data_IF_596216099523
#
_entry.id   IF_596216099523
#
_cell.length_a   1.000
_cell.length_b   1.000
_cell.length_c   1.000
_cell.angle_alpha   90.00
_cell.angle_beta   90.00
_cell.angle_gamma   90.00
#
_symmetry.space_group_name_H-M   'P 1'
#
loop_
_entity.id
_entity.type
_entity.pdbx_description
1 polymer ?
#
# COMPACT_ATOMS: atom_id res chain seq x y z
N UNK A 1 51.92 70.58 -2.79
CA UNK A 1 50.70 70.57 -3.23
C UNK A 1 50.33 69.53 -4.41
N UNK A 2 49.25 68.99 -3.77
CA UNK A 2 48.53 67.95 -4.45
C UNK A 2 49.43 66.48 -4.91
N UNK A 3 49.13 65.29 -4.56
CA UNK A 3 48.39 64.46 -4.21
C UNK A 3 47.39 63.65 -4.82
N UNK A 4 47.05 62.28 -4.67
CA UNK A 4 45.75 61.49 -5.37
C UNK A 4 46.77 60.29 -6.31
N UNK A 5 47.05 59.02 -5.26
CA UNK A 5 46.61 57.72 -5.56
C UNK A 5 46.92 56.95 -7.04
N UNK A 6 47.22 55.99 -6.91
CA UNK A 6 47.17 54.72 -7.36
C UNK A 6 46.07 53.96 -6.88
N UNK A 7 45.14 53.70 -7.70
CA UNK A 7 43.87 52.40 -7.63
C UNK A 7 44.05 51.12 -7.86
N UNK A 8 44.63 49.99 -6.24
CA UNK A 8 44.72 48.80 -6.59
C UNK A 8 43.26 47.82 -7.10
N UNK A 9 43.21 47.41 -7.64
CA UNK A 9 42.23 46.39 -7.83
C UNK A 9 42.07 45.37 -7.12
N UNK A 10 41.39 45.54 -6.13
CA UNK A 10 40.49 44.59 -4.83
C UNK A 10 40.09 43.83 -5.70
N UNK A 11 40.52 42.02 -5.56
CA UNK A 11 39.51 41.14 -5.76
C UNK A 11 38.05 40.68 -4.70
N UNK A 12 36.86 41.25 -5.26
CA UNK A 12 36.21 40.83 -4.37
C UNK A 12 35.62 39.86 -4.63
N UNK A 13 36.02 39.18 -2.93
CA UNK A 13 34.46 38.32 -2.60
C UNK A 13 33.62 38.35 -2.18
N UNK A 14 33.10 37.25 -2.43
CA UNK A 14 31.44 37.42 -1.87
C UNK A 14 31.58 37.21 -0.62
N UNK A 15 30.46 38.39 0.26
CA UNK A 15 30.52 38.01 1.65
C UNK A 15 30.05 36.15 1.75
N UNK A 16 30.32 36.31 3.17
CA UNK A 16 29.64 34.37 3.31
C UNK A 16 28.53 34.93 3.45
N UNK A 17 27.41 34.12 2.66
CA UNK A 17 25.85 34.19 2.70
C UNK A 17 25.32 33.92 4.34
N UNK A 18 24.95 34.60 4.82
CA UNK A 18 24.32 34.94 5.87
C UNK A 18 22.70 34.33 5.22
N UNK A 19 22.28 33.21 6.01
CA UNK A 19 21.03 33.17 5.79
C UNK A 19 20.08 33.52 6.34
N UNK A 20 18.92 33.83 5.45
CA UNK A 20 17.73 34.48 5.57
C UNK A 20 16.61 34.38 6.65
N UNK A 21 15.94 35.31 7.21
CA UNK A 21 15.07 34.92 7.99
C UNK A 21 13.82 33.38 8.34
N UNK A 22 13.77 33.76 6.97
CA UNK A 22 12.93 32.60 6.60
C UNK A 22 13.60 31.04 6.39
N UNK A 23 14.98 31.36 6.20
CA UNK A 23 15.46 29.67 6.48
C UNK A 23 15.88 29.61 7.65
N UNK A 24 16.02 30.48 8.76
CA UNK A 24 15.95 30.27 10.05
C UNK A 24 15.09 29.77 10.49
N UNK A 25 14.01 30.21 10.10
CA UNK A 25 12.28 29.83 10.58
C UNK A 25 12.23 28.35 10.24
N UNK A 26 12.86 27.60 8.84
CA UNK A 26 12.46 26.19 8.56
C UNK A 26 13.39 25.66 8.98
N UNK A 27 14.63 26.06 9.52
CA UNK A 27 15.71 25.12 9.99
C UNK A 27 15.28 24.78 11.28
N UNK A 28 14.51 25.80 12.17
CA UNK A 28 14.33 25.59 13.42
C UNK A 28 13.16 24.63 13.45
N UNK A 29 12.48 24.91 12.61
CA UNK A 29 10.80 23.91 12.61
C UNK A 29 11.35 22.72 12.00
N UNK A 30 12.52 21.93 10.85
CA UNK A 30 12.41 21.28 10.73
C UNK A 30 13.56 20.32 12.16
N UNK A 31 14.42 21.39 13.38
CA UNK A 31 14.57 20.29 14.44
C UNK A 31 13.53 20.22 15.36
N UNK A 32 12.41 20.94 15.18
CA UNK A 32 11.29 20.31 16.08
C UNK A 32 10.94 19.03 15.55
N UNK A 33 10.85 18.96 14.41
CA UNK A 33 10.23 17.97 13.56
C UNK A 33 10.83 16.60 14.03
N UNK A 34 12.20 16.54 13.92
CA UNK A 34 13.67 15.76 14.02
C UNK A 34 13.16 15.12 15.45
N UNK A 35 13.15 16.32 16.40
CA UNK A 35 12.80 15.95 18.07
C UNK A 35 11.56 14.96 18.14
N UNK A 36 10.16 15.56 17.73
CA UNK A 36 9.77 14.75 17.49
C UNK A 36 9.18 13.51 17.90
N UNK A 37 9.69 13.12 16.75
CA UNK A 37 10.33 11.88 16.41
C UNK A 37 11.50 10.95 16.61
N UNK A 38 12.32 11.88 17.08
CA UNK A 38 13.15 11.32 18.12
C UNK A 38 12.69 10.74 19.87
N UNK A 39 11.49 11.54 20.46
CA UNK A 39 10.92 11.11 21.38
C UNK A 39 9.78 10.20 20.94
N UNK A 40 9.73 9.77 19.92
CA UNK A 40 8.59 8.82 19.56
C UNK A 40 7.25 9.43 19.69
N UNK A 41 7.04 10.87 19.61
CA UNK A 41 5.73 11.19 19.50
C UNK A 41 4.91 11.30 17.96
N UNK A 42 3.82 11.31 18.07
CA UNK A 42 2.94 11.03 16.84
C UNK A 42 3.12 12.30 15.78
N UNK A 43 3.48 12.09 14.68
CA UNK A 43 2.76 13.68 14.12
C UNK A 43 1.53 13.44 13.43
N UNK A 44 0.98 15.01 14.11
CA UNK A 44 -0.63 15.01 13.93
C UNK A 44 -0.69 16.22 12.41
N UNK A 45 -1.82 16.19 12.04
CA UNK A 45 -2.72 16.94 10.42
C UNK A 45 -1.52 18.57 10.75
N UNK A 46 -2.10 18.86 12.12
CA UNK A 46 -1.50 20.54 12.60
C UNK A 46 -0.44 20.72 12.57
N UNK A 47 0.29 19.73 12.91
CA UNK A 47 1.99 19.89 13.35
C UNK A 47 2.65 20.50 11.81
N UNK A 48 3.71 21.09 11.87
CA UNK A 48 4.30 21.27 10.68
C UNK A 48 5.38 19.81 10.40
N UNK A 49 5.79 19.71 9.02
CA UNK A 49 6.40 18.09 8.69
C UNK A 49 6.98 19.01 7.36
N UNK A 50 8.25 18.38 6.99
CA UNK A 50 9.14 18.49 6.02
C UNK A 50 7.93 18.46 4.61
N UNK A 51 8.42 19.19 3.83
CA UNK A 51 7.76 18.57 2.31
C UNK A 51 7.53 17.15 1.89
N UNK A 52 9.30 17.05 1.91
CA UNK A 52 9.49 15.34 1.47
C UNK A 52 8.62 13.90 2.28
N UNK A 53 8.34 14.80 3.44
CA UNK A 53 7.39 13.87 4.61
C UNK A 53 6.42 13.55 3.89
N UNK A 54 5.75 15.07 3.98
CA UNK A 54 4.10 14.88 3.47
C UNK A 54 4.00 14.49 2.51
N UNK A 55 5.08 14.33 1.37
CA UNK A 55 5.44 13.73 -0.15
C UNK A 55 4.85 12.30 -0.28
N UNK A 56 5.95 11.74 0.88
CA UNK A 56 6.22 10.00 0.63
C UNK A 56 4.63 9.91 1.31
N UNK A 57 4.07 10.34 2.36
CA UNK A 57 2.59 9.73 3.49
C UNK A 57 1.76 9.74 2.40
N UNK A 58 1.63 11.01 1.67
CA UNK A 58 0.63 10.83 0.72
C UNK A 58 0.84 9.93 -0.46
N UNK A 59 1.72 9.55 -1.02
CA UNK A 59 2.34 8.36 -2.14
C UNK A 59 1.82 7.04 -1.38
N UNK A 60 1.99 6.91 -0.31
CA UNK A 60 2.10 6.06 0.16
C UNK A 60 0.71 5.29 0.78
N UNK A 61 0.22 6.36 1.74
CA UNK A 61 -1.32 5.91 1.86
C UNK A 61 -2.47 6.09 0.67
N UNK A 62 -1.95 6.81 -0.12
CA UNK A 62 -2.72 6.97 -1.65
C UNK A 62 -2.59 5.48 -2.24
N UNK A 63 -1.61 5.08 -2.64
CA UNK A 63 -1.27 3.75 -2.77
C UNK A 63 -1.67 2.71 -2.54
N UNK A 64 -1.95 2.75 -0.85
CA UNK A 64 -2.28 1.88 -0.05
C UNK A 64 -3.94 2.02 -0.28
N UNK A 65 -4.55 3.04 -0.07
CA UNK A 65 -6.22 3.08 -0.56
C UNK A 65 -6.21 2.50 -1.42
N UNK A 66 -5.84 2.74 -3.02
CA UNK A 66 -5.83 2.57 -4.25
C UNK A 66 -5.58 0.89 -4.35
N UNK A 67 -4.54 0.17 -3.89
CA UNK A 67 -4.59 -1.01 -3.52
C UNK A 67 -5.76 -1.92 -3.20
N UNK A 68 -6.62 -1.63 -2.06
CA UNK A 68 -8.11 -2.16 -1.83
C UNK A 68 -9.00 -1.49 -2.77
N UNK A 69 -8.96 -0.78 -3.47
CA UNK A 69 -10.84 -0.23 -4.13
C UNK A 69 -10.11 -1.31 -5.36
N UNK A 70 -8.59 -1.70 -5.70
CA UNK A 70 -8.46 -2.63 -7.26
C UNK A 70 -8.51 -3.74 -6.56
N UNK A 71 -7.83 -4.18 -5.33
CA UNK A 71 -7.72 -5.59 -5.04
C UNK A 71 -9.37 -5.83 -4.70
N UNK A 72 -11.05 -5.14 -4.59
CA UNK A 72 -11.87 -5.70 -4.41
C UNK A 72 -12.34 -6.50 -5.91
N UNK A 73 -11.27 -5.98 -7.33
CA UNK A 73 -11.73 -7.02 -8.40
C UNK A 73 -11.79 -8.68 -8.83
N UNK A 74 -10.64 -8.64 -8.21
CA UNK A 74 -9.97 -10.16 -8.40
C UNK A 74 -10.76 -10.96 -7.62
N UNK A 75 -11.53 -10.26 -6.62
CA UNK A 75 -12.13 -11.39 -5.27
C UNK A 75 -14.05 -11.10 -5.96
N UNK A 76 -14.18 -10.08 -6.28
CA UNK A 76 -15.33 -9.65 -6.86
C UNK A 76 -16.10 -10.06 -7.94
N UNK A 77 -15.10 -10.80 -8.95
CA UNK A 77 -15.50 -11.61 -9.93
C UNK A 77 -15.59 -12.97 -9.19
N UNK A 78 -15.56 -13.51 -8.44
CA UNK A 78 -15.85 -14.33 -7.70
C UNK A 78 -17.33 -14.84 -6.87
N UNK A 79 -17.61 -13.65 -6.33
CA UNK A 79 -18.97 -13.68 -5.53
C UNK A 79 -19.67 -13.87 -6.13
N UNK A 80 -20.31 -13.98 -7.18
CA UNK A 80 -21.75 -14.69 -7.99
C UNK A 80 -21.32 -16.12 -8.23
N UNK A 81 -20.36 -17.04 -8.20
CA UNK A 81 -20.20 -18.07 -8.42
C UNK A 81 -19.43 -19.04 -6.87
N UNK A 82 -19.45 -18.55 -5.93
CA UNK A 82 -18.72 -18.94 -4.66
C UNK A 82 -19.72 -20.65 -4.25
N UNK A 83 -18.49 -21.29 -4.32
CA UNK A 83 -19.62 -22.67 -4.30
C UNK A 83 -20.39 -22.78 -2.83
N UNK A 84 -20.88 -21.98 -1.71
CA UNK A 84 -21.25 -22.29 -1.13
C UNK A 84 -22.36 -20.87 -0.57
N UNK A 85 -23.22 -20.77 0.00
CA UNK A 85 -23.88 -19.82 0.50
C UNK A 85 -23.33 -19.47 1.89
N UNK A 86 -22.16 -20.06 2.58
CA UNK A 86 -21.41 -19.95 3.32
C UNK A 86 -20.03 -18.73 2.98
N UNK A 87 -19.46 -19.76 1.98
CA UNK A 87 -18.60 -18.86 1.75
C UNK A 87 -18.58 -17.24 0.99
N UNK A 88 -19.83 -17.65 0.23
CA UNK A 88 -20.57 -16.60 -0.03
C UNK A 88 -20.82 -14.88 0.61
N UNK A 89 -21.17 -15.55 1.63
CA UNK A 89 -21.05 -14.55 2.74
C UNK A 89 -19.75 -13.85 2.79
N UNK A 90 -19.01 -14.92 3.18
CA UNK A 90 -17.17 -14.50 4.23
C UNK A 90 -17.14 -14.17 2.97
N UNK A 91 -17.14 -13.79 1.92
CA UNK A 91 -16.39 -13.48 0.31
C UNK A 91 -16.84 -11.77 0.74
N UNK A 92 -18.07 -11.73 0.58
CA UNK A 92 -18.99 -10.31 0.51
C UNK A 92 -18.37 -9.79 1.50
N UNK A 93 -18.69 -10.18 3.05
CA UNK A 93 -18.12 -9.45 3.96
C UNK A 93 -16.74 -8.84 3.61
N UNK A 94 -15.92 -9.74 3.44
CA UNK A 94 -14.45 -9.36 3.01
C UNK A 94 -14.34 -7.97 2.22
N UNK A 95 -15.12 -8.34 0.79
CA UNK A 95 -14.85 -7.53 0.09
C UNK A 95 -15.10 -6.05 0.51
N UNK A 96 -16.65 -5.94 1.17
CA UNK A 96 -16.79 -5.00 2.00
C UNK A 96 -16.17 -4.46 2.80
N UNK A 97 -15.49 -4.93 3.56
CA UNK A 97 -14.08 -4.15 4.55
C UNK A 97 -12.89 -3.92 3.54
N UNK A 98 -12.74 -3.90 2.94
CA UNK A 98 -11.55 -3.12 1.64
C UNK A 98 -12.57 -2.32 1.22
N UNK A 99 -13.48 -2.32 0.68
CA UNK A 99 -14.09 -0.12 0.56
C UNK A 99 -13.87 0.21 2.23
N UNK A 100 -14.51 -0.21 3.21
CA UNK A 100 -14.07 0.80 4.11
C UNK A 100 -12.97 0.74 4.10
N UNK A 101 -11.70 -0.13 3.94
CA UNK A 101 -9.97 0.19 4.60
C UNK A 101 -9.66 1.29 3.74
N UNK A 102 -10.33 1.34 1.97
CA UNK A 102 -10.19 2.56 1.22
C UNK A 102 -10.32 3.69 1.67
N UNK A 103 -11.53 3.80 1.86
CA UNK A 103 -11.93 4.99 2.60
C UNK A 103 -11.17 5.21 3.91
N UNK A 104 -10.88 4.94 5.25
CA UNK A 104 -10.14 4.84 6.35
C UNK A 104 -9.04 5.45 5.12
N UNK A 105 -7.87 5.06 4.35
CA UNK A 105 -6.87 5.37 3.84
C UNK A 105 -7.23 6.48 2.89
N UNK A 106 -8.17 7.20 2.13
CA UNK A 106 -8.38 8.22 1.43
C UNK A 106 -8.28 8.89 2.35
N UNK A 107 -9.49 8.88 3.56
CA UNK A 107 -9.75 9.93 5.00
C UNK A 107 -8.46 10.33 5.70
N UNK A 108 -7.22 9.40 5.94
CA UNK A 108 -5.66 9.55 6.56
C UNK A 108 -4.72 10.77 5.54
N UNK A 109 -5.12 10.22 4.26
CA UNK A 109 -4.36 10.65 3.23
C UNK A 109 -5.06 12.40 3.19
N UNK A 110 -6.25 12.60 3.42
CA UNK A 110 -7.11 13.72 3.09
C UNK A 110 -6.47 14.62 4.24
N UNK A 111 -5.71 14.54 5.25
CA UNK A 111 -5.44 14.65 6.15
C UNK A 111 -3.94 15.51 6.46
N UNK A 112 -3.38 15.20 5.31
CA UNK A 112 -2.37 16.00 4.40
C UNK A 112 -2.45 17.33 3.58
N UNK A 113 -4.11 17.62 3.24
CA UNK A 113 -3.94 18.59 2.20
C UNK A 113 -4.37 18.25 0.78
N UNK A 114 -4.59 16.87 0.84
CA UNK A 114 -4.90 15.97 -0.38
C UNK A 114 -6.16 16.23 -0.28
N UNK A 115 -6.87 16.22 -2.30
CA UNK A 115 -8.21 15.19 -2.09
C UNK A 115 -8.31 14.30 -2.27
N UNK A 116 -9.21 13.53 -1.86
CA UNK A 116 -9.40 11.96 -2.33
C UNK A 116 -9.73 12.11 -4.09
N UNK A 117 -10.52 12.92 -4.43
CA UNK A 117 -10.79 12.89 -5.89
C UNK A 117 -9.43 12.82 -6.68
N UNK A 118 -8.51 13.55 -6.39
CA UNK A 118 -7.65 14.42 -7.06
C UNK A 118 -6.66 12.84 -6.87
N UNK A 119 -6.32 11.94 -6.09
CA UNK A 119 -5.87 10.65 -5.58
C UNK A 119 -6.81 9.94 -6.82
N UNK A 120 -8.00 9.84 -6.76
CA UNK A 120 -8.35 8.71 -7.55
C UNK A 120 -8.45 8.92 -8.92
N UNK A 121 -8.31 10.68 -9.77
CA UNK A 121 -8.10 10.76 -11.24
C UNK A 121 -6.89 10.52 -11.16
N UNK A 122 -5.95 10.65 -10.37
CA UNK A 122 -4.35 10.11 -10.38
C UNK A 122 -4.24 8.66 -10.98
N UNK A 123 -4.93 8.35 -10.07
CA UNK A 123 -5.30 6.66 -10.06
C UNK A 123 -5.76 6.05 -11.66
N UNK A 124 -6.61 6.60 -11.72
CA UNK A 124 -7.67 6.60 -13.43
C UNK A 124 -6.65 6.90 -14.78
N UNK A 125 -6.16 7.58 -14.54
CA UNK A 125 -4.75 8.70 -15.25
C UNK A 125 -3.44 7.91 -15.18
N UNK A 126 -2.99 6.87 -14.28
CA UNK A 126 -2.13 6.02 -14.37
C UNK A 126 -0.75 6.42 -13.43
N UNK A 127 -1.25 7.96 -12.84
CA UNK A 127 -0.14 9.17 -12.30
C UNK A 127 0.36 8.45 -10.83
N UNK A 128 -0.63 7.31 -10.53
CA UNK A 128 -0.35 6.51 -9.37
C UNK A 128 -0.73 5.29 -9.55
N UNK A 129 -0.31 4.13 -8.80
CA UNK A 129 -0.54 2.76 -8.87
C UNK A 129 -1.31 2.01 -7.45
N UNK A 130 -1.70 1.15 -7.50
CA UNK A 130 -2.18 0.18 -7.00
C UNK A 130 -1.12 -0.91 -6.68
N UNK A 131 -1.16 -1.70 -5.51
CA UNK A 131 -0.35 -3.05 -5.70
C UNK A 131 -0.13 -4.06 -6.63
N UNK A 132 0.62 -4.05 -7.33
CA UNK A 132 1.08 -5.12 -8.56
C UNK A 132 0.25 -6.46 -8.44
N UNK A 133 0.13 -7.13 -7.31
CA UNK A 133 -0.62 -8.68 -6.82
C UNK A 133 -1.70 -8.29 -7.45
N UNK A 134 -2.55 -7.75 -7.45
CA UNK A 134 -3.71 -7.30 -7.81
C UNK A 134 -4.52 -7.46 -9.38
N UNK A 135 -2.89 -7.31 -10.01
CA UNK A 135 -3.06 -7.32 -11.50
C UNK A 135 -2.94 -9.30 -11.45
N UNK A 136 -2.76 -10.24 -10.49
CA UNK A 136 -2.59 -11.55 -11.18
C UNK A 136 -4.16 -11.50 -11.29
N UNK A 137 -4.79 -12.42 -12.26
CA UNK A 137 -5.71 -13.29 -12.57
C UNK A 137 -6.13 -14.28 -11.24
N UNK A 138 -7.70 -14.30 -11.05
CA UNK A 138 -8.09 -15.36 -9.73
C UNK A 138 -8.63 -16.18 -11.10
N UNK A 139 -8.33 -17.23 -10.79
CA UNK A 139 -9.02 -18.37 -12.39
C UNK A 139 -9.93 -19.07 -11.63
N UNK A 140 -9.54 -19.52 -10.79
CA UNK A 140 -10.37 -20.43 -10.05
C UNK A 140 -11.14 -20.74 -8.47
N UNK A 141 -11.91 -20.91 -8.31
CA UNK A 141 -12.32 -20.44 -7.02
C UNK A 141 -11.10 -20.71 -5.68
N UNK A 142 -10.01 -22.07 -5.62
CA UNK A 142 -9.04 -21.68 -5.36
C UNK A 142 -8.09 -20.20 -5.06
N UNK A 143 -8.07 -19.59 -5.95
CA UNK A 143 -7.53 -18.19 -5.81
C UNK A 143 -8.17 -17.41 -5.08
N UNK A 144 -9.29 -16.96 -4.52
CA UNK A 144 -9.93 -16.48 -3.76
C UNK A 144 -9.68 -16.58 -1.98
N UNK A 145 -8.71 -18.22 -1.89
CA UNK A 145 -8.49 -18.49 -0.63
C UNK A 145 -6.97 -18.14 -0.99
N UNK A 146 -6.18 -18.44 -2.23
CA UNK A 146 -4.76 -17.62 -2.43
C UNK A 146 -4.49 -16.62 -1.72
N UNK A 147 -5.37 -15.72 -2.26
CA UNK A 147 -5.13 -14.19 -2.57
C UNK A 147 -5.42 -14.17 -0.40
N UNK A 148 -6.38 -13.97 -0.21
CA UNK A 148 -6.92 -14.27 1.43
C UNK A 148 -5.50 -14.55 2.01
N UNK A 149 -5.05 -15.81 2.23
CA UNK A 149 -4.11 -16.02 2.71
C UNK A 149 -2.89 -15.94 2.40
N UNK A 150 -2.59 -15.94 1.13
CA UNK A 150 -1.02 -15.11 0.69
C UNK A 150 -1.02 -13.83 0.36
N UNK A 151 -1.45 -13.32 -0.36
CA UNK A 151 -1.49 -11.72 -0.34
C UNK A 151 -2.11 -10.69 1.08
N UNK A 152 -3.27 -11.11 1.61
CA UNK A 152 -3.39 -10.14 2.53
C UNK A 152 -2.43 -10.82 3.83
N UNK A 153 -2.25 -12.23 3.86
CA UNK A 153 -1.38 -12.11 4.71
C UNK A 153 0.18 -12.07 4.63
N UNK A 154 0.43 -11.29 4.04
CA UNK A 154 1.83 -10.70 3.18
C UNK A 154 1.85 -8.76 3.49
N UNK A 155 0.26 -8.49 3.42
CA UNK A 155 -0.55 -7.20 3.61
C UNK A 155 -0.31 -7.11 4.99
N UNK A 156 -0.88 -7.90 5.98
CA UNK A 156 -1.04 -7.89 7.19
C UNK A 156 0.50 -7.45 7.95
N UNK A 157 1.85 -8.91 7.28
CA UNK A 157 2.92 -8.73 7.70
C UNK A 157 3.28 -7.30 7.56
N UNK A 158 2.88 -6.58 6.50
CA UNK A 158 3.75 -5.58 6.07
C UNK A 158 2.66 -3.83 6.61
N UNK A 159 1.66 -4.29 7.20
CA UNK A 159 0.90 -3.42 7.83
C UNK A 159 1.28 -3.32 9.48
N UNK A 160 1.32 -4.38 9.92
CA UNK A 160 0.93 -4.39 11.06
C UNK A 160 2.31 -3.58 12.01
N UNK A 161 3.32 -2.69 11.53
CA UNK A 161 4.49 -2.16 11.66
C UNK A 161 3.96 -0.80 11.34
N UNK A 162 2.96 -0.51 10.42
CA UNK A 162 2.59 0.79 10.10
C UNK A 162 1.59 1.15 11.28
N UNK A 163 1.14 0.14 12.36
CA UNK A 163 0.57 0.64 13.38
C UNK A 163 1.24 1.79 13.95
N UNK A 164 1.93 1.67 14.46
CA UNK A 164 3.54 2.57 14.61
C UNK A 164 4.18 3.22 13.75
N UNK A 165 3.76 3.94 12.81
CA UNK A 165 4.15 4.99 12.09
C UNK A 165 3.79 5.97 12.41
N UNK A 166 5.02 6.56 12.24
CA UNK A 166 5.00 8.45 12.77
C UNK A 166 3.77 9.00 12.92
N UNK A 167 3.16 9.01 11.74
CA UNK A 167 2.13 10.24 10.93
C UNK A 167 0.97 9.11 12.17
N UNK A 168 0.17 9.96 13.06
CA UNK A 168 -0.72 9.51 13.70
C UNK A 168 -1.99 8.94 12.70
N UNK A 169 -2.83 9.48 12.06
CA UNK A 169 -3.84 9.09 11.18
C UNK A 169 -3.27 8.17 10.64
N UNK A 170 -2.48 7.79 10.02
CA UNK A 170 -2.22 6.55 9.07
C UNK A 170 -1.89 5.50 10.56
N UNK A 171 -1.30 5.61 11.33
CA UNK A 171 -1.26 4.58 12.74
C UNK A 171 -3.07 4.20 12.58
N UNK A 172 -3.77 4.93 12.85
CA UNK A 172 -4.71 4.96 13.41
C UNK A 172 -5.86 4.08 12.45
N UNK A 173 -5.55 4.53 11.25
CA UNK A 173 -6.56 4.02 10.21
C UNK A 173 -5.81 2.61 10.53
N UNK A 174 -4.27 2.00 10.19
CA UNK A 174 -3.47 0.81 10.13
C UNK A 174 -4.26 -0.26 11.14
N UNK A 175 -4.61 0.49 12.85
CA UNK A 175 -5.43 -0.32 13.72
C UNK A 175 -6.48 -1.26 13.27
N UNK A 176 -7.17 -0.30 12.80
CA UNK A 176 -8.60 -0.90 12.51
C UNK A 176 -8.05 -1.92 11.11
N UNK A 177 -7.49 -1.47 10.01
CA UNK A 177 -7.49 -2.27 9.18
C UNK A 177 -6.71 -3.52 9.22
N UNK A 178 -5.87 -3.89 10.42
CA UNK A 178 -5.03 -5.01 10.61
C UNK A 178 -5.91 -5.80 11.61
N UNK A 179 -7.22 -5.25 12.52
CA UNK A 179 -8.00 -6.12 13.08
C UNK A 179 -8.61 -6.61 12.30
N UNK A 180 -9.29 -6.15 11.12
CA UNK A 180 -10.71 -6.58 10.26
C UNK A 180 -9.57 -7.56 9.67
N UNK A 181 -8.46 -7.17 8.51
CA UNK A 181 -7.66 -7.89 7.43
C UNK A 181 -6.96 -9.86 8.31
N UNK A 182 -7.14 -8.97 9.68
CA UNK A 182 -6.45 -10.87 10.52
C UNK A 182 -7.52 -11.44 10.34
N UNK A 183 -8.80 -11.61 10.02
CA UNK A 183 -9.99 -12.45 10.24
C UNK A 183 -9.83 -12.94 8.23
N UNK A 184 -9.82 -11.85 7.06
CA UNK A 184 -9.81 -12.55 6.30
C UNK A 184 -8.51 -13.36 6.21
N UNK A 185 -7.21 -13.25 6.23
CA UNK A 185 -6.27 -14.19 6.16
C UNK A 185 -6.29 -15.40 6.65
N UNK A 186 -7.45 -15.29 8.01
CA UNK A 186 -7.58 -16.62 8.29
C UNK A 186 -9.47 -17.42 7.91
N UNK A 187 -9.86 -16.82 7.64
CA UNK A 187 -10.96 -17.30 6.59
C UNK A 187 -10.38 -17.76 5.32
N UNK A 188 -9.17 -17.31 4.21
CA UNK A 188 -8.71 -17.77 3.17
C UNK A 188 -7.92 -19.17 3.95
N UNK A 189 -7.05 -19.32 4.74
CA UNK A 189 -6.20 -20.19 5.32
C UNK A 189 -7.32 -21.71 5.23
N UNK A 190 -8.30 -21.26 5.98
CA UNK A 190 -9.43 -22.24 6.44
C UNK A 190 -10.36 -22.78 5.09
N UNK A 191 -10.51 -21.78 3.71
CA UNK A 191 -10.88 -22.27 2.33
C UNK A 191 -9.74 -22.97 2.25
N UNK A 192 -8.44 -22.98 2.11
CA UNK A 192 -7.47 -23.85 1.27
C UNK A 192 -7.50 -24.59 1.71
N UNK A 193 -7.51 -25.02 3.21
CA UNK A 193 -7.75 -26.03 4.29
C UNK A 193 -9.42 -27.15 3.67
N UNK A 194 -10.05 -26.59 3.68
CA UNK A 194 -11.23 -27.64 3.22
C UNK A 194 -10.77 -27.81 1.80
N UNK A 195 -10.27 -27.18 0.57
CA UNK A 195 -10.10 -27.43 -0.63
C UNK A 195 -8.92 -29.03 -0.29
N UNK A 196 -7.90 -28.79 0.27
CA UNK A 196 -6.65 -29.43 0.46
C UNK A 196 -7.24 -30.90 1.29
N UNK A 197 -8.22 -30.91 1.98
CA UNK A 197 -8.67 -31.99 2.53
C UNK A 197 -9.96 -32.69 1.56
N UNK A 198 -9.96 -31.88 0.57
CA UNK A 198 -11.11 -32.42 -0.24
C UNK A 198 -10.75 -33.46 -1.49
N UNK A 199 -11.43 -33.25 -2.43
CA UNK A 199 -11.03 -34.51 -3.49
C UNK A 199 -10.44 -34.16 -4.07
N UNK A 200 -9.63 -35.17 -5.19
CA UNK A 200 -8.08 -34.79 -5.37
C UNK A 200 -7.98 -33.75 -6.46
N UNK A 201 -9.30 -33.64 -7.30
CA UNK A 201 -9.32 -32.05 -7.97
C UNK A 201 -9.72 -30.88 -6.84
N UNK A 202 -10.27 -30.92 -5.95
CA UNK A 202 -10.07 -29.97 -5.07
C UNK A 202 -8.58 -29.76 -4.52
N UNK A 203 -7.97 -30.26 -4.00
CA UNK A 203 -6.46 -30.60 -3.83
C UNK A 203 -5.33 -30.08 -4.75
N UNK A 204 -5.79 -30.55 -5.96
CA UNK A 204 -4.90 -29.92 -7.09
C UNK A 204 -5.55 -28.61 -7.60
N UNK A 205 -6.92 -28.14 -7.42
CA UNK A 205 -7.01 -26.44 -7.48
C UNK A 205 -6.35 -25.80 -6.40
N UNK A 206 -6.48 -26.47 -5.50
CA UNK A 206 -5.31 -25.55 -4.51
C UNK A 206 -4.06 -25.23 -4.39
N UNK A 207 -3.29 -26.21 -4.72
CA UNK A 207 -1.88 -26.39 -5.18
C UNK A 207 -1.77 -25.29 -6.33
N UNK A 208 -2.24 -25.30 -7.55
CA UNK A 208 -2.15 -24.82 -8.64
C UNK A 208 -2.49 -23.07 -7.99
N UNK A 209 -3.93 -22.37 -7.39
CA UNK A 209 -3.72 -21.59 -6.72
C UNK A 209 -2.15 -20.59 -6.13
N UNK A 210 -1.93 -21.80 -4.68
CA UNK A 210 -0.58 -21.46 -4.31
C UNK A 210 0.60 -21.42 -5.24
N UNK A 211 0.56 -22.26 -6.26
CA UNK A 211 1.39 -22.03 -7.21
C UNK A 211 2.07 -20.57 -8.45
N UNK A 212 0.31 -20.81 -8.30
CA UNK A 212 0.46 -19.13 -9.16
C UNK A 212 0.64 -17.93 -8.22
N UNK A 213 0.28 -18.01 -7.00
CA UNK A 213 -0.08 -16.44 -6.30
C UNK A 213 1.20 -16.33 -5.26
N UNK A 214 2.23 -17.59 -5.24
CA UNK A 214 3.18 -17.51 -3.98
C UNK A 214 4.15 -16.61 -4.25
N UNK A 215 4.95 -16.38 -5.61
CA UNK A 215 5.51 -15.35 -5.93
C UNK A 215 5.01 -14.19 -5.75
N UNK A 216 3.54 -13.73 -6.87
CA UNK A 216 3.37 -12.20 -6.50
C UNK A 216 3.49 -12.25 -4.54
N UNK A 217 2.71 -13.01 -3.73
CA UNK A 217 3.11 -12.36 -2.46
C UNK A 217 4.37 -11.76 -1.88
N UNK A 218 4.96 -13.06 -1.81
CA UNK A 218 6.40 -12.91 -1.21
C UNK A 218 7.42 -11.87 -2.10
N UNK A 219 6.91 -11.46 -3.31
CA UNK A 219 8.08 -10.30 -4.40
C UNK A 219 7.17 -8.97 -4.39
N UNK A 220 6.14 -9.07 -4.67
CA UNK A 220 5.13 -7.86 -5.05
C UNK A 220 4.34 -7.15 -3.52
N UNK A 221 4.00 -7.72 -2.39
CA UNK A 221 3.42 -7.31 -0.99
C UNK A 221 4.34 -6.32 -0.39
N UNK A 222 5.77 -6.40 -0.32
CA UNK A 222 6.67 -5.76 0.56
C UNK A 222 7.56 -4.99 -0.16
N UNK A 223 7.69 -4.82 -1.41
CA UNK A 223 8.51 -3.90 -2.52
C UNK A 223 9.72 -4.30 -2.77
N UNK A 224 10.81 -4.24 -3.05
CA UNK A 224 12.04 -4.36 -3.59
C UNK A 224 13.04 -4.34 -2.48
N UNK A 225 14.07 -4.82 -2.48
CA UNK A 225 15.03 -5.50 -2.13
C UNK A 225 15.65 -3.95 -0.95
N UNK A 226 15.85 -4.14 0.07
CA UNK A 226 16.62 -2.92 0.69
C UNK A 226 18.49 -3.19 0.33
N UNK A 227 18.81 -4.38 0.16
CA UNK A 227 19.89 -5.03 -0.24
C UNK A 227 20.45 -5.64 -1.13
N UNK A 228 21.87 -5.47 -2.16
CA UNK A 228 22.82 -5.88 -3.49
C UNK A 228 21.68 -5.33 -4.61
N UNK A 229 22.34 -5.11 -5.59
CA UNK A 229 21.99 -5.12 -7.23
C UNK A 229 21.71 -3.39 -7.84
N UNK A 230 21.38 -2.91 -8.95
CA UNK A 230 20.35 -1.79 -9.08
C UNK A 230 19.36 -1.37 -8.74
N UNK A 231 18.92 -2.21 -8.28
CA UNK A 231 17.03 -1.99 -8.12
C UNK A 231 16.89 -1.72 -6.09
N UNK A 232 18.29 -2.15 -5.43
CA UNK A 232 18.66 -1.50 -4.52
C UNK A 232 18.86 -0.27 -4.43
N UNK A 233 19.61 0.18 -5.36
CA UNK A 233 20.02 1.72 -5.05
C UNK A 233 18.42 2.65 -4.76
N UNK A 234 17.89 2.53 -5.64
CA UNK A 234 16.47 3.53 -5.34
C UNK A 234 15.74 3.33 -4.21
N UNK A 235 15.11 1.98 -4.54
CA UNK A 235 14.37 1.06 -3.38
C UNK A 235 15.12 1.69 -1.54
N UNK A 236 16.73 1.42 -1.51
CA UNK A 236 16.99 1.22 -0.58
C UNK A 236 16.93 2.93 -0.10
N UNK A 237 17.20 4.05 -0.69
CA UNK A 237 17.25 5.45 -0.41
C UNK A 237 16.01 6.00 0.15
N UNK A 238 15.12 5.43 -0.64
CA UNK A 238 13.36 5.80 0.01
C UNK A 238 13.48 4.83 1.40
N UNK A 239 13.74 3.51 1.32
CA UNK A 239 13.56 2.79 2.52
C UNK A 239 13.92 3.21 3.65
N UNK A 240 15.25 3.89 3.69
CA UNK A 240 16.06 4.54 4.76
C UNK A 240 15.44 5.76 5.22
N UNK A 241 15.05 6.56 4.48
CA UNK A 241 14.72 8.12 4.73
C UNK A 241 12.88 7.52 5.23
N UNK A 242 12.51 6.59 5.25
CA UNK A 242 11.33 6.49 5.55
C UNK A 242 11.54 5.31 6.91
N UNK A 243 12.56 5.09 7.09
CA UNK A 243 12.56 4.49 8.53
C UNK A 243 13.33 5.61 9.55
N UNK A 244 14.13 6.39 8.93
CA UNK A 244 14.59 7.50 9.27
C UNK A 244 13.55 8.36 9.78
N UNK A 245 12.37 8.40 9.25
CA UNK A 245 10.86 9.25 9.31
C UNK A 245 10.07 8.54 10.44
N UNK A 246 10.84 7.78 10.86
CA UNK A 246 9.45 6.62 11.82
C UNK A 246 8.39 6.14 10.74
N UNK A 247 8.19 6.07 9.44
CA UNK A 247 6.79 5.73 8.67
C UNK A 247 7.05 4.69 8.65
N UNK A 248 8.01 3.77 8.37
CA UNK A 248 8.47 2.59 7.64
C UNK A 248 9.43 2.02 9.53
N UNK A 249 9.58 0.92 9.56
CA UNK A 249 10.20 0.17 11.22
C UNK A 249 11.09 -0.89 11.23
N UNK A 250 10.83 -1.09 9.68
CA UNK A 250 11.51 -2.88 9.38
C UNK A 250 11.87 -2.28 7.60
N UNK A 251 12.59 -3.17 7.81
CA UNK A 251 13.60 -3.47 6.14
C UNK A 251 12.10 -4.31 5.33
N UNK A 252 12.18 -4.12 3.45
CA UNK A 252 11.33 -5.25 2.84
C UNK A 252 11.51 -6.47 3.14
N UNK A 253 12.99 -6.61 3.18
CA UNK A 253 14.09 -7.66 3.68
C UNK A 253 13.45 -8.33 4.88
N UNK A 254 13.75 -7.67 5.46
CA UNK A 254 12.80 -8.36 7.15
C UNK A 254 11.69 -8.83 7.12
N UNK A 255 10.65 -8.05 6.47
CA UNK A 255 9.07 -8.22 6.56
C UNK A 255 9.52 -9.79 5.21
N UNK A 256 9.44 -9.62 4.40
CA UNK A 256 9.80 -10.67 3.34
C UNK A 256 10.09 -12.02 4.12
N UNK A 257 11.23 -11.89 4.89
CA UNK A 257 11.91 -13.52 5.66
C UNK A 257 10.02 -13.71 6.54
N UNK A 258 10.20 -12.44 7.35
CA UNK A 258 8.85 -13.14 8.03
C UNK A 258 7.81 -13.92 7.38
N UNK A 259 7.25 -13.42 6.83
CA UNK A 259 6.04 -13.65 5.61
C UNK A 259 6.71 -15.76 4.98
N UNK A 260 7.89 -15.64 4.68
CA UNK A 260 8.50 -16.86 4.59
C UNK A 260 8.12 -17.70 5.51
N UNK A 261 8.82 -17.66 6.67
CA UNK A 261 8.91 -18.66 7.77
C UNK A 261 7.45 -18.52 8.93
N UNK A 262 6.37 -17.35 8.31
CA UNK A 262 4.92 -17.77 8.44
C UNK A 262 4.74 -18.75 7.56
N UNK A 263 4.66 -18.60 6.40
CA UNK A 263 3.83 -19.43 5.23
C UNK A 263 4.38 -20.89 5.43
N UNK A 264 5.94 -21.11 5.53
CA UNK A 264 6.16 -22.96 5.83
C UNK A 264 5.33 -23.75 6.50
N UNK A 265 5.08 -23.70 7.54
CA UNK A 265 4.86 -24.43 8.35
C UNK A 265 3.10 -24.54 8.06
N UNK A 266 2.57 -23.22 7.70
CA UNK A 266 1.23 -23.33 7.22
C UNK A 266 0.64 -24.24 5.61
N UNK A 267 1.67 -24.10 4.62
CA UNK A 267 1.68 -24.57 3.98
C UNK A 267 2.15 -26.44 3.81
N UNK A 268 2.77 -26.59 4.76
CA UNK A 268 3.11 -27.53 5.35
C UNK A 268 1.67 -28.61 6.17
N UNK A 269 1.09 -27.78 6.69
CA UNK A 269 -0.15 -28.13 7.64
C UNK A 269 -1.98 -28.09 6.20
N UNK A 270 -1.61 -27.94 5.53
CA UNK A 270 -2.07 -27.54 4.27
C UNK A 270 -2.20 -28.81 3.59
N UNK A 271 -0.89 -29.53 3.34
CA UNK A 271 -0.34 -30.36 2.65
C UNK A 271 0.11 -30.19 1.10
N UNK A 272 0.12 -28.34 1.14
CA UNK A 272 0.62 -28.38 -0.26
C UNK A 272 2.03 -27.94 0.10
N UNK A 273 2.44 -27.79 -1.52
CA UNK A 273 3.99 -27.34 -1.71
C UNK A 273 4.13 -25.66 -1.90
N UNK A 274 5.14 -25.12 -1.50
CA UNK A 274 5.07 -23.95 -2.14
C UNK A 274 5.98 -24.32 -3.29
N UNK A 275 5.96 -23.23 -4.63
CA UNK A 275 6.72 -23.47 -5.79
C UNK A 275 7.96 -22.56 -5.71
N UNK A 276 8.94 -23.04 -4.77
CA UNK A 276 10.52 -22.56 -4.50
C UNK A 276 10.91 -23.76 -3.60
N UNK A 277 12.21 -24.57 -5.21
CA UNK A 277 12.63 -25.28 -4.51
C UNK A 277 14.47 -24.95 -3.28
N UNK A 278 13.73 -23.82 -3.04
CA UNK A 278 15.22 -23.39 -2.06
C UNK A 278 14.99 -23.18 -0.86
N UNK A 279 13.24 -23.63 -0.58
CA UNK A 279 13.17 -23.30 0.58
C UNK A 279 13.41 -24.00 1.58
N UNK A 280 14.13 -24.04 2.67
CA UNK A 280 15.22 -24.90 3.04
C UNK A 280 14.78 -24.41 4.82
N UNK A 281 14.75 -24.83 6.09
CA UNK A 281 15.10 -24.62 7.12
C UNK A 281 16.77 -24.48 7.37
N UNK A 282 17.08 -23.09 7.66
CA UNK A 282 18.68 -23.00 8.49
C UNK A 282 18.03 -22.75 9.81
N UNK A 283 19.27 -23.36 10.54
CA UNK A 283 19.45 -23.54 12.23
C UNK A 283 20.70 -22.39 12.64
N UNK A 284 21.18 -22.10 11.74
CA UNK A 284 22.29 -21.18 12.28
C UNK A 284 21.66 -19.82 12.07
N UNK A 285 20.73 -19.37 10.94
CA UNK A 285 20.02 -18.42 10.98
C UNK A 285 18.68 -17.84 11.62
N UNK A 286 17.92 -19.31 12.58
CA UNK A 286 16.80 -19.41 12.49
C UNK A 286 15.76 -19.23 11.86
N UNK A 287 15.60 -19.31 10.50
CA UNK A 287 15.04 -18.89 9.26
C UNK A 287 15.06 -19.68 8.27
N UNK A 288 14.19 -19.96 7.52
CA UNK A 288 14.03 -20.58 6.13
C UNK A 288 14.55 -19.82 5.70
N UNK A 289 15.48 -20.26 4.29
CA UNK A 289 16.02 -19.67 3.31
C UNK A 289 15.35 -20.38 2.03
N UNK A 290 15.15 -19.12 1.04
CA UNK A 290 14.17 -19.23 -0.35
C UNK A 290 14.91 -18.67 -1.28
N UNK A 291 14.33 -18.61 -2.63
CA UNK A 291 14.72 -18.46 -3.75
C UNK A 291 15.22 -16.53 -3.73
N UNK A 292 16.03 -16.78 -4.43
CA UNK A 292 15.98 -14.96 -5.03
C UNK A 292 14.73 -14.32 -5.74
N UNK A 293 14.33 -13.84 -5.50
CA UNK A 293 13.25 -12.79 -6.69
C UNK A 293 14.08 -12.36 -7.57
N UNK A 294 13.36 -12.70 -8.83
CA UNK A 294 14.17 -12.33 -10.61
C UNK A 294 13.10 -10.85 -10.40
N UNK A 295 13.76 -9.87 -10.07
CA UNK A 295 13.67 -8.41 -9.89
C UNK A 295 13.58 -7.66 -11.39
N UNK A 296 14.52 -8.33 -12.25
CA UNK A 296 14.46 -7.98 -13.33
C UNK A 296 13.36 -8.65 -14.63
N UNK A 297 12.44 -9.81 -14.22
CA UNK A 297 11.18 -10.33 -14.45
C UNK A 297 10.34 -9.39 -13.99
N UNK A 298 10.32 -9.03 -12.81
CA UNK A 298 9.56 -8.42 -12.20
C UNK A 298 9.46 -7.20 -12.62
N UNK A 299 10.55 -6.18 -12.72
CA UNK A 299 10.25 -5.29 -13.72
C UNK A 299 9.76 -4.64 -14.71
N UNK A 300 10.17 -5.80 -15.69
CA UNK A 300 9.11 -5.85 -16.89
C UNK A 300 7.66 -6.32 -16.60
N UNK A 301 7.25 -7.02 -15.87
CA UNK A 301 5.94 -7.56 -15.45
C UNK A 301 5.21 -6.20 -14.78
N UNK A 302 5.69 -5.41 -13.65
CA UNK A 302 5.31 -4.72 -13.14
C UNK A 302 4.57 -3.50 -13.69
N UNK A 303 5.37 -2.43 -14.69
CA UNK A 303 3.83 -1.59 -15.53
C UNK A 303 3.07 -2.23 -15.58
N UNK A 304 2.05 -0.94 -15.46
CA UNK A 304 0.97 -0.94 -15.53
C UNK A 304 -0.11 -1.47 -17.18
N UNK A 305 1.15 -2.25 -17.59
CA UNK A 305 0.88 -2.71 -19.01
C UNK A 305 0.58 -4.04 -19.71
N UNK A 306 0.29 -4.79 -18.05
CA UNK A 306 0.13 -6.28 -18.21
C UNK A 306 -1.55 -6.12 -18.51
N UNK A 307 -2.10 -7.71 -19.22
CA UNK A 307 -3.42 -7.38 -19.61
C UNK A 307 -4.62 -7.23 -18.49
N UNK A 308 -4.10 -7.50 -17.12
CA UNK A 308 -5.09 -7.91 -16.25
C UNK A 308 -5.04 -6.19 -15.28
N UNK A 309 -3.71 -5.62 -15.28
CA UNK A 309 -3.89 -4.12 -14.93
C UNK A 309 -4.38 -3.18 -16.01
N UNK A 310 -4.33 -3.05 -16.72
CA UNK A 310 -5.11 -2.52 -18.10
C UNK A 310 -6.79 -2.90 -18.11
N UNK A 311 -6.85 -3.80 -17.43
CA UNK A 311 -8.35 -4.24 -17.14
C UNK A 311 -8.98 -3.24 -15.85
N UNK A 312 -8.20 -3.83 -14.90
CA UNK A 312 -8.16 -3.29 -13.59
C UNK A 312 -8.91 -1.36 -13.81
N UNK A 313 -7.86 -0.75 -14.59
CA UNK A 313 -8.07 0.71 -14.58
C UNK A 313 -9.43 1.03 -15.16
N UNK A 314 -9.28 0.55 -16.24
CA UNK A 314 -10.25 0.48 -17.32
C UNK A 314 -11.76 0.20 -16.81
N UNK A 315 -11.60 -0.89 -15.48
CA UNK A 315 -13.23 -1.51 -15.09
C UNK A 315 -13.22 0.11 -14.05
N UNK A 316 -12.24 0.25 -13.38
CA UNK A 316 -12.49 1.39 -11.90
C UNK A 316 -13.03 2.55 -12.98
N UNK A 317 -12.42 2.89 -14.03
CA UNK A 317 -12.50 4.44 -14.72
C UNK A 317 -13.90 4.31 -15.32
N UNK A 318 -14.18 3.10 -15.94
CA UNK A 318 -15.20 2.89 -16.89
C UNK A 318 -16.52 3.10 -15.15
N UNK A 319 -16.50 2.28 -14.35
CA UNK A 319 -17.60 2.40 -13.14
C UNK A 319 -17.45 4.17 -12.50
N UNK A 320 -16.31 4.82 -12.73
CA UNK A 320 -15.94 6.16 -12.32
C UNK A 320 -17.09 6.93 -13.34
N UNK A 321 -16.90 6.82 -14.99
CA UNK A 321 -17.53 7.86 -15.70
C UNK A 321 -18.88 7.16 -15.58
N UNK A 322 -19.57 5.97 -15.51
CA UNK A 322 -20.79 5.88 -16.31
C UNK A 322 -21.69 6.08 -14.82
N UNK A 323 -21.18 6.03 -13.50
CA UNK A 323 -21.48 6.89 -12.35
C UNK A 323 -21.56 8.00 -12.25
N UNK A 324 -21.52 9.01 -12.91
CA UNK A 324 -21.21 10.30 -13.33
C UNK A 324 -22.72 11.37 -12.94
N UNK A 325 -23.89 10.71 -13.39
CA UNK A 325 -24.65 10.87 -13.20
C UNK A 325 -25.20 10.79 -12.22
N UNK A 326 -24.80 9.88 -11.43
CA UNK A 326 -25.42 9.67 -9.66
C UNK A 326 -25.06 10.63 -8.80
N UNK A 327 -23.34 10.38 -8.80
CA UNK A 327 -22.72 11.55 -8.53
C UNK A 327 -23.62 13.21 -8.41
N UNK A 328 -23.58 13.30 -10.10
CA UNK A 328 -24.35 14.86 -10.19
C UNK A 328 -26.15 14.83 -9.89
N UNK A 329 -25.87 14.01 -9.60
CA UNK A 329 -27.73 13.93 -9.08
C UNK A 329 -27.82 13.80 -7.54
N UNK A 330 -27.22 13.20 -7.18
CA UNK A 330 -26.78 13.68 -5.50
C UNK A 330 -26.31 15.01 -5.45
N UNK A 331 -25.71 15.51 -5.56
CA UNK A 331 -25.07 16.60 -5.45
C UNK A 331 -26.27 17.80 -5.74
N UNK A 332 -26.72 17.08 -7.14
CA UNK A 332 -27.63 18.51 -7.07
C UNK A 332 -29.10 18.33 -6.26
N UNK A 333 -29.51 16.93 -5.70
CA UNK A 333 -30.44 17.07 -4.98
C UNK A 333 -29.74 17.34 -3.42
N UNK A 334 -28.24 17.53 -3.15
CA UNK A 334 -27.73 18.05 -1.82
C UNK A 334 -28.30 19.71 -1.79
N UNK A 335 -27.98 20.23 -3.08
CA UNK A 335 -28.03 21.77 -3.42
C UNK A 335 -29.35 22.00 -2.98
N UNK A 336 -30.50 21.47 -3.05
CA UNK A 336 -31.47 21.49 -2.80
C UNK A 336 -32.18 21.85 -1.45
N UNK A 337 -31.79 22.74 -0.68
CA UNK A 337 -32.11 23.28 0.09
C UNK A 337 -33.43 23.09 1.00
N UNK A 338 -34.19 22.75 2.26
CA UNK A 338 -35.37 23.11 2.42
C UNK A 338 -36.14 24.26 1.95
N UNK A 339 -35.30 25.54 1.96
CA UNK A 339 -35.55 26.90 2.41
C UNK A 339 -36.39 27.01 0.94
N UNK A 340 -36.34 26.53 0.24
CA UNK A 340 -36.75 26.93 -1.14
C UNK A 340 -37.93 25.98 -1.47
N UNK A 341 -38.47 25.59 -0.28
CA UNK A 341 -39.99 24.95 -0.57
C UNK A 341 -40.90 25.80 0.72
N UNK A 342 -40.44 27.03 1.11
CA UNK A 342 -41.11 27.79 2.40
C UNK A 342 -41.37 28.62 2.10
N UNK A 343 -42.25 29.47 0.82
CA UNK A 343 -42.64 31.18 0.95
C UNK A 343 -44.34 30.64 0.84
N UNK A 344 -44.91 30.62 2.02
CA UNK A 344 -46.37 30.43 1.71
C UNK A 344 -46.53 31.93 1.52
N UNK A 345 -47.51 31.94 0.10
CA UNK A 345 -48.41 32.79 -0.91
C UNK A 345 -49.43 33.34 0.14
N UNK A 346 -49.16 34.61 0.54
CA UNK A 346 -49.85 35.63 1.09
C UNK A 346 -50.96 36.17 0.59
#
# INVERSE_FOLDING_TARGET
>A
MADVTGAKQATHDPPPGGTTGAERDEADLLTRFEALLAAGESVEPHDWVPDGYRRMLVRQIAQHAHSEIIGMQPEGAWLTRAPTLYRKAVLLAKVQDEAGHGLYLYSAAETLGVDRADLLDALHRGRQHSSAAFDHPALTWADTGAIAWLTDGAAVVNQAPLCRTSYGPYARAMRRVCQEEGFHVQQGYDQLLALSRGTPEQKRMAQDAVDRWWLPAVALMFGPPDTGGAAAGVGAATSRQAMAWGVKRHTNDELRQRFVDLCVPQARELGLTLPDPAIRWNPERGHHDFGPVDWACYRRALPGDSHCARRRIAHRAAAHREGAWVREAAEAYARRSPEAAGEPAA
#
